data_IF_271392269766
#
_entry.id   IF_271392269766
#
_cell.length_a   1.000
_cell.length_b   1.000
_cell.length_c   1.000
_cell.angle_alpha   90.00
_cell.angle_beta   90.00
_cell.angle_gamma   90.00
#
_symmetry.space_group_name_H-M   'P 1'
#
loop_
_entity.id
_entity.type
_entity.pdbx_description
1 polymer ?
#
# COMPACT_ATOMS: atom_id res chain seq x y z
N UNK A 1 -14.70 -33.15 30.84
CA UNK A 1 -15.57 -32.30 30.09
C UNK A 1 -14.41 -31.65 29.81
N UNK A 2 -14.06 -31.22 28.16
CA UNK A 2 -13.44 -30.18 26.83
C UNK A 2 -14.33 -29.09 27.26
N UNK A 3 -13.47 -28.23 27.82
CA UNK A 3 -14.08 -26.49 27.17
C UNK A 3 -14.06 -26.27 25.51
N UNK A 4 -14.99 -26.06 24.71
CA UNK A 4 -14.72 -25.43 24.10
C UNK A 4 -14.90 -23.67 24.18
N UNK A 5 -14.09 -23.03 23.24
CA UNK A 5 -13.76 -23.15 21.80
C UNK A 5 -13.72 -21.44 21.39
N UNK A 6 -12.29 -21.24 20.92
CA UNK A 6 -11.98 -19.96 19.91
C UNK A 6 -12.48 -18.65 20.90
N UNK A 7 -11.59 -18.30 21.28
CA UNK A 7 -11.56 -16.56 21.85
C UNK A 7 -11.44 -15.70 20.76
N UNK A 8 -12.70 -14.97 20.28
CA UNK A 8 -12.51 -13.69 20.05
C UNK A 8 -11.67 -13.10 20.13
N UNK A 9 -10.84 -13.00 20.37
CA UNK A 9 -9.96 -11.87 20.37
C UNK A 9 -10.01 -10.88 18.84
N UNK A 10 -11.19 -9.79 19.08
CA UNK A 10 -11.75 -8.87 18.83
C UNK A 10 -10.12 -8.17 18.89
N UNK A 11 -9.46 -7.94 18.09
CA UNK A 11 -8.30 -6.72 18.44
C UNK A 11 -8.62 -5.70 18.48
N UNK A 12 -8.51 -5.51 20.03
CA UNK A 12 -8.71 -4.45 21.18
C UNK A 12 -7.50 -3.32 20.79
N UNK A 13 -6.58 -3.85 19.83
CA UNK A 13 -5.66 -3.00 19.45
C UNK A 13 -5.43 -2.07 18.28
N UNK A 14 -6.88 -2.33 17.30
CA UNK A 14 -6.50 -1.36 16.33
C UNK A 14 -7.68 -0.27 16.59
N UNK A 15 -8.42 -0.36 17.81
CA UNK A 15 -9.20 0.55 18.10
C UNK A 15 -8.36 2.21 18.19
N UNK A 16 -7.23 2.43 18.02
CA UNK A 16 -6.53 4.00 18.34
C UNK A 16 -4.73 3.46 16.77
N UNK A 17 -5.25 2.91 15.80
CA UNK A 17 -4.78 3.07 14.71
C UNK A 17 -5.32 3.92 13.87
N UNK A 18 -5.33 5.19 14.19
CA UNK A 18 -5.86 6.52 12.93
C UNK A 18 -5.36 5.68 11.47
N UNK A 19 -6.21 4.86 11.01
CA UNK A 19 -5.89 4.79 9.42
C UNK A 19 -5.81 5.93 8.88
N UNK A 20 -4.84 5.76 7.69
CA UNK A 20 -3.71 6.25 6.78
C UNK A 20 -4.69 7.89 6.57
N UNK A 21 -5.63 7.36 5.63
CA UNK A 21 -6.41 7.89 5.06
C UNK A 21 -7.20 9.30 6.40
N UNK A 22 -7.30 8.49 7.35
CA UNK A 22 -8.09 10.02 8.12
C UNK A 22 -7.23 10.82 8.69
N UNK A 23 -5.81 10.81 8.61
CA UNK A 23 -4.95 11.31 8.97
C UNK A 23 -4.72 12.75 7.56
N UNK A 24 -4.37 12.02 6.41
CA UNK A 24 -4.32 12.40 5.26
C UNK A 24 -5.35 13.43 5.17
N UNK A 25 -4.84 15.07 4.26
CA UNK A 25 -5.65 15.81 3.88
C UNK A 25 -6.29 15.37 2.56
N UNK A 26 -7.24 15.46 2.58
CA UNK A 26 -8.39 14.77 1.47
C UNK A 26 -8.13 15.61 0.31
N UNK A 27 -7.31 16.76 0.60
CA UNK A 27 -7.36 17.90 -0.73
C UNK A 27 -6.11 17.91 -1.21
N UNK A 28 -5.04 17.13 -0.78
CA UNK A 28 -3.88 17.09 -1.26
C UNK A 28 -3.96 16.80 -2.46
N UNK A 29 -3.10 17.47 -3.71
CA UNK A 29 -3.45 17.15 -4.95
C UNK A 29 -3.17 15.47 -5.09
N UNK A 30 -1.50 14.58 -4.40
CA UNK A 30 -1.69 13.71 -4.51
C UNK A 30 -2.77 12.43 -3.79
N UNK A 31 -3.07 12.67 -3.15
CA UNK A 31 -4.61 11.84 -2.68
C UNK A 31 -5.57 11.81 -3.44
N UNK A 32 -6.50 12.81 -4.18
CA UNK A 32 -6.93 12.77 -4.86
C UNK A 32 -6.44 12.09 -6.24
N UNK A 33 -5.37 12.64 -6.64
CA UNK A 33 -4.77 11.50 -7.75
C UNK A 33 -4.67 9.98 -7.52
N UNK A 34 -4.48 9.50 -6.35
CA UNK A 34 -4.51 8.29 -5.88
C UNK A 34 -5.66 7.68 -5.68
N UNK A 35 -6.53 8.08 -5.59
CA UNK A 35 -7.78 7.45 -5.85
C UNK A 35 -8.38 7.72 -7.49
N UNK A 36 -7.95 8.10 -7.85
CA UNK A 36 -8.01 8.23 -9.19
C UNK A 36 -7.29 7.18 -10.63
N UNK A 37 -5.96 6.79 -9.86
CA UNK A 37 -5.52 6.22 -10.50
C UNK A 37 -6.08 4.49 -10.66
N UNK A 38 -6.04 3.94 -11.71
CA UNK A 38 -6.45 2.43 -11.69
C UNK A 38 -5.94 1.32 -11.26
N UNK A 39 -5.39 0.78 -9.77
CA UNK A 39 -3.94 0.04 -9.55
C UNK A 39 -4.26 -1.34 -9.84
N UNK A 40 -5.22 -1.56 -10.62
CA UNK A 40 -5.18 -3.03 -10.69
C UNK A 40 -4.85 -3.20 -11.63
N UNK A 41 -4.95 -2.34 -13.05
CA UNK A 41 -4.40 -2.56 -14.36
C UNK A 41 -2.77 -2.66 -13.80
N UNK A 42 -2.22 -1.75 -12.99
CA UNK A 42 -0.79 -1.93 -12.88
C UNK A 42 -0.25 -3.33 -12.12
N UNK A 43 -1.50 -3.38 -11.70
CA UNK A 43 -0.96 -5.10 -10.85
C UNK A 43 -0.96 -5.95 -12.04
N UNK A 44 -1.82 -6.19 -12.71
CA UNK A 44 -2.08 -7.22 -13.98
C UNK A 44 -0.78 -7.11 -14.55
N UNK A 45 -0.55 -5.71 -15.29
CA UNK A 45 0.62 -5.69 -16.08
C UNK A 45 1.99 -6.30 -15.75
N UNK A 46 2.23 -5.66 -14.25
CA UNK A 46 3.75 -5.34 -13.80
C UNK A 46 3.71 -7.41 -12.80
N UNK A 47 2.75 -7.50 -12.52
CA UNK A 47 2.39 -8.44 -11.63
C UNK A 47 3.03 -9.63 -11.91
N UNK A 48 2.91 -9.95 -13.47
CA UNK A 48 3.56 -10.80 -14.05
C UNK A 48 5.05 -11.14 -14.13
N UNK A 49 6.01 -10.24 -13.95
CA UNK A 49 7.32 -10.11 -13.46
C UNK A 49 7.48 -9.98 -12.38
N UNK A 50 6.66 -10.54 -11.32
CA UNK A 50 6.92 -10.75 -9.47
C UNK A 50 6.75 -12.20 -9.40
N UNK A 51 7.04 -12.73 -8.77
CA UNK A 51 6.95 -14.38 -8.21
C UNK A 51 6.71 -13.78 -6.53
N UNK A 52 5.55 -14.83 -6.58
CA UNK A 52 5.44 -15.07 -5.15
C UNK A 52 5.91 -15.76 -4.16
N UNK A 53 6.63 -16.61 -4.72
CA UNK A 53 6.96 -18.44 -4.62
C UNK A 53 8.13 -18.67 -4.39
N UNK A 54 9.05 -17.44 -4.52
CA UNK A 54 10.70 -18.23 -4.85
C UNK A 54 10.93 -16.69 -3.96
N UNK A 55 12.21 -16.85 -3.47
CA UNK A 55 12.82 -15.53 -2.92
C UNK A 55 12.43 -14.53 -2.00
N UNK A 56 12.78 -13.93 -2.13
CA UNK A 56 12.31 -12.69 -1.41
C UNK A 56 10.84 -11.57 -2.01
N UNK A 57 9.94 -11.17 -1.57
CA UNK A 57 9.29 -11.16 -1.94
C UNK A 57 9.00 -10.33 -2.75
N UNK A 58 8.14 -9.59 -3.38
CA UNK A 58 8.80 -7.89 -4.66
C UNK A 58 8.03 -6.50 -3.65
N UNK A 59 8.28 -5.85 -3.24
CA UNK A 59 7.43 -4.16 -2.89
C UNK A 59 6.27 -4.76 -3.63
N UNK A 60 5.53 -3.78 -3.10
CA UNK A 60 4.00 -3.43 -3.53
C UNK A 60 3.94 -3.13 -4.71
N UNK A 61 3.67 -3.28 -5.88
CA UNK A 61 3.40 -2.65 -7.59
C UNK A 61 2.74 -1.20 -6.76
N UNK A 62 2.14 -0.82 -6.42
CA UNK A 62 1.64 0.64 -6.01
C UNK A 62 2.51 1.08 -5.51
N UNK A 63 3.27 0.68 -4.64
CA UNK A 63 4.09 1.24 -3.85
C UNK A 63 5.88 2.00 -4.90
N UNK A 64 6.36 1.25 -5.73
CA UNK A 64 7.33 1.26 -7.17
C UNK A 64 6.56 2.28 -8.06
N UNK A 65 5.30 2.27 -8.61
CA UNK A 65 4.54 3.06 -9.21
C UNK A 65 4.54 4.48 -8.66
N UNK A 66 3.86 4.48 -7.49
CA UNK A 66 3.92 5.88 -6.66
C UNK A 66 5.71 6.56 -6.82
N UNK A 67 6.54 5.96 -6.23
CA UNK A 67 7.89 6.22 -6.09
C UNK A 67 8.32 6.65 -7.57
N UNK A 68 8.18 6.31 -8.90
CA UNK A 68 8.57 6.42 -10.18
C UNK A 68 7.46 7.86 -10.73
N UNK A 69 6.10 8.07 -10.17
CA UNK A 69 5.26 9.11 -10.10
C UNK A 69 6.22 10.48 -9.22
N UNK A 70 6.49 10.40 -8.14
CA UNK A 70 6.93 11.46 -7.42
C UNK A 70 7.91 11.64 -7.82
N UNK A 71 8.57 11.00 -8.51
CA UNK A 71 10.07 11.31 -9.04
C UNK A 71 10.06 11.99 -10.50
N UNK A 72 8.79 11.81 -10.93
CA UNK A 72 9.00 12.34 -11.86
C UNK A 72 8.23 14.01 -11.84
N UNK A 73 7.10 13.43 -10.88
CA UNK A 73 6.33 14.78 -10.93
C UNK A 73 7.33 16.14 -10.21
N UNK A 74 7.89 15.93 -9.25
CA UNK A 74 9.45 16.78 -8.47
C UNK A 74 10.30 17.16 -8.88
N UNK A 75 10.94 16.23 -10.11
CA UNK A 75 11.79 16.33 -11.27
C UNK A 75 13.21 16.26 -9.89
N UNK A 76 12.89 14.55 -9.25
CA UNK A 76 14.01 14.12 -8.56
C UNK A 76 14.38 13.42 -8.52
N UNK A 77 16.28 12.60 -7.84
CA UNK A 77 16.57 11.37 -8.19
C UNK A 77 15.78 10.11 -7.25
N UNK A 78 16.22 8.87 -7.69
CA UNK A 78 15.63 7.99 -7.12
C UNK A 78 16.28 7.78 -5.72
N UNK A 79 17.21 8.45 -4.61
CA UNK A 79 18.06 8.66 -3.68
C UNK A 79 16.83 9.56 -2.75
N UNK A 80 16.13 10.12 -3.60
CA UNK A 80 15.30 11.66 -2.60
C UNK A 80 14.03 11.36 -2.82
N UNK A 81 13.51 10.10 -3.30
CA UNK A 81 12.19 9.19 -3.33
C UNK A 81 12.42 8.23 -1.81
N UNK A 82 13.59 7.72 -1.80
CA UNK A 82 13.67 6.73 -0.81
C UNK A 82 14.18 7.27 0.82
#
# INVERSE_FOLDING_TARGET
MKPEGNSKQKNQGELFRNRLDQILDHRHPLYQIAKKIDWEKFEEEFGKYYTEKTGRPGLRIRLLVGLHYLKHAYNVSDEKVI
#
